data_IF_270317430344
#
_entry.id   IF_270317430344
#
_cell.length_a   1.000
_cell.length_b   1.000
_cell.length_c   1.000
_cell.angle_alpha   90.00
_cell.angle_beta   90.00
_cell.angle_gamma   90.00
#
_symmetry.space_group_name_H-M   'P 1'
#
loop_
_entity.id
_entity.type
_entity.pdbx_description
1 polymer ?
#
# COMPACT_ATOMS: atom_id res chain seq x y z
N UNK A 1 -21.01 103.83 -46.95
CA UNK A 1 -19.85 102.66 -47.15
C UNK A 1 -20.23 101.44 -45.82
N UNK A 2 -20.76 100.41 -46.11
CA UNK A 2 -21.52 99.55 -45.38
C UNK A 2 -20.36 98.46 -45.30
N UNK A 3 -19.98 97.93 -43.70
CA UNK A 3 -18.99 97.05 -43.21
C UNK A 3 -19.34 95.67 -43.77
N UNK A 4 -19.00 94.34 -44.46
CA UNK A 4 -18.76 93.07 -44.12
C UNK A 4 -19.27 92.32 -42.80
N UNK A 5 -20.23 92.11 -42.95
CA UNK A 5 -20.33 90.65 -41.35
C UNK A 5 -19.87 89.32 -41.99
N UNK A 6 -18.70 89.26 -41.07
CA UNK A 6 -18.20 87.84 -41.13
C UNK A 6 -19.14 86.56 -40.31
N UNK A 7 -19.34 85.60 -40.96
CA UNK A 7 -19.69 84.53 -40.08
C UNK A 7 -18.92 83.73 -39.30
N UNK A 8 -19.13 83.52 -38.11
CA UNK A 8 -18.40 82.46 -37.28
C UNK A 8 -19.60 81.34 -37.09
N UNK A 9 -19.05 80.19 -37.98
CA UNK A 9 -20.05 79.16 -37.81
C UNK A 9 -19.42 77.95 -37.08
N UNK A 10 -20.36 77.45 -35.76
CA UNK A 10 -20.67 76.75 -35.01
C UNK A 10 -19.73 75.33 -35.14
N UNK A 11 -18.82 74.87 -34.31
CA UNK A 11 -18.41 73.60 -34.33
C UNK A 11 -18.38 73.54 -32.96
N UNK A 12 -19.21 72.83 -32.52
CA UNK A 12 -19.60 72.35 -30.91
C UNK A 12 -19.84 70.88 -31.36
N UNK A 13 -19.81 69.71 -30.57
CA UNK A 13 -20.25 68.44 -30.14
C UNK A 13 -20.10 67.39 -31.36
N UNK A 14 -19.20 66.72 -30.74
CA UNK A 14 -18.40 65.17 -30.86
C UNK A 14 -18.29 64.35 -30.44
N UNK A 15 -17.87 64.43 -28.74
CA UNK A 15 -16.85 63.90 -28.10
C UNK A 15 -17.70 63.27 -26.96
N UNK A 16 -18.43 62.70 -26.71
CA UNK A 16 -18.90 61.32 -25.75
C UNK A 16 -19.46 60.27 -26.76
N UNK A 17 -18.64 59.12 -26.29
CA UNK A 17 -19.49 57.86 -27.05
C UNK A 17 -18.04 56.56 -27.06
N UNK A 18 -16.85 56.89 -26.59
CA UNK A 18 -16.37 55.90 -26.60
C UNK A 18 -15.53 55.41 -25.35
N UNK A 19 -15.89 55.58 -24.04
CA UNK A 19 -15.76 55.00 -22.55
C UNK A 19 -16.02 54.23 -21.91
N UNK A 20 -17.33 53.24 -22.74
CA UNK A 20 -18.44 52.32 -21.81
C UNK A 20 -17.96 51.25 -22.11
N UNK A 21 -17.23 50.29 -23.41
CA UNK A 21 -16.60 49.19 -23.78
C UNK A 21 -15.71 48.10 -22.91
N UNK A 22 -14.74 49.07 -22.14
CA UNK A 22 -13.50 48.44 -21.44
C UNK A 22 -14.09 47.76 -20.34
N UNK A 23 -14.91 48.13 -19.39
CA UNK A 23 -15.21 48.07 -17.87
C UNK A 23 -15.68 46.48 -17.77
N UNK A 24 -16.03 45.58 -18.72
CA UNK A 24 -17.09 44.23 -18.88
C UNK A 24 -16.68 43.21 -18.98
N UNK A 25 -15.08 43.13 -19.37
CA UNK A 25 -14.58 41.81 -19.69
C UNK A 25 -13.83 41.77 -18.72
N UNK A 26 -13.63 41.75 -17.46
CA UNK A 26 -12.99 41.53 -16.27
C UNK A 26 -13.29 40.77 -15.26
N UNK A 27 -14.99 40.94 -14.76
CA UNK A 27 -15.80 39.54 -14.21
C UNK A 27 -15.79 38.68 -14.37
N UNK A 28 -15.84 37.90 -15.88
CA UNK A 28 -16.25 36.94 -15.73
C UNK A 28 -15.18 35.63 -16.19
N UNK A 29 -14.07 36.04 -15.98
CA UNK A 29 -12.88 35.50 -15.59
C UNK A 29 -12.99 34.42 -14.05
N UNK A 30 -13.24 35.39 -12.97
CA UNK A 30 -13.18 34.88 -11.72
C UNK A 30 -13.94 33.70 -11.28
N UNK A 31 -15.14 33.64 -12.11
CA UNK A 31 -16.43 32.48 -11.39
C UNK A 31 -16.35 31.59 -11.87
N UNK A 32 -15.17 31.16 -13.18
CA UNK A 32 -14.43 29.61 -13.20
C UNK A 32 -13.21 29.35 -12.55
N UNK A 33 -12.55 30.03 -11.68
CA UNK A 33 -11.71 30.22 -11.24
C UNK A 33 -12.30 28.92 -9.32
N UNK A 34 -12.74 29.84 -9.25
CA UNK A 34 -13.83 29.06 -8.01
C UNK A 34 -14.35 27.67 -7.92
N UNK A 35 -15.35 27.64 -9.11
CA UNK A 35 -15.58 26.57 -10.17
C UNK A 35 -15.08 25.42 -9.94
N UNK A 36 -13.43 25.06 -10.35
CA UNK A 36 -12.30 24.29 -10.97
C UNK A 36 -11.91 24.19 -9.47
N UNK A 37 -11.40 24.61 -8.50
CA UNK A 37 -11.29 24.67 -6.94
C UNK A 37 -12.27 23.64 -5.83
N UNK A 38 -13.57 23.92 -6.48
CA UNK A 38 -14.78 22.89 -5.76
C UNK A 38 -14.56 22.33 -5.91
N UNK A 39 -14.39 21.75 -7.06
CA UNK A 39 -14.18 20.25 -7.93
C UNK A 39 -13.29 19.47 -7.67
N UNK A 40 -11.87 20.29 -7.64
CA UNK A 40 -10.31 19.40 -7.77
C UNK A 40 -10.80 19.22 -5.97
N UNK A 41 -11.81 20.19 -4.72
CA UNK A 41 -11.83 19.74 -3.78
C UNK A 41 -12.62 18.27 -3.68
N UNK A 42 -14.09 18.36 -4.03
CA UNK A 42 -14.92 17.40 -3.95
C UNK A 42 -13.85 16.03 -4.32
N UNK A 43 -13.31 16.25 -5.28
CA UNK A 43 -12.68 14.95 -5.88
C UNK A 43 -11.62 14.13 -4.69
N UNK A 44 -10.40 15.90 -4.44
CA UNK A 44 -9.62 14.87 -3.22
C UNK A 44 -10.28 14.04 -2.22
N UNK A 45 -11.40 14.93 -1.93
CA UNK A 45 -12.01 14.53 -0.57
C UNK A 45 -12.91 12.64 -1.12
N UNK A 46 -13.51 12.94 -2.09
CA UNK A 46 -14.01 11.44 -2.52
C UNK A 46 -12.66 10.47 -2.42
N UNK A 47 -11.48 10.97 -3.46
CA UNK A 47 -10.60 9.81 -3.32
C UNK A 47 -9.93 9.67 -1.79
N UNK A 48 -9.89 10.71 -1.14
CA UNK A 48 -9.70 10.47 0.58
C UNK A 48 -10.61 9.15 1.22
N UNK A 49 -12.05 9.47 0.99
CA UNK A 49 -12.99 8.73 1.53
C UNK A 49 -13.49 6.94 0.55
N UNK A 50 -12.89 7.31 -0.38
CA UNK A 50 -12.55 5.69 -1.08
C UNK A 50 -11.76 5.05 -0.61
N UNK A 51 -10.35 5.71 -0.17
CA UNK A 51 -9.26 4.86 0.50
C UNK A 51 -9.42 4.66 1.67
N UNK A 52 -9.85 5.57 2.56
CA UNK A 52 -10.02 5.31 3.90
C UNK A 52 -11.51 4.59 4.10
N UNK A 53 -12.28 3.98 3.47
CA UNK A 53 -13.53 3.43 4.01
C UNK A 53 -13.29 1.76 4.34
N UNK A 54 -11.81 1.29 3.44
CA UNK A 54 -11.60 -0.26 3.08
C UNK A 54 -10.85 -0.33 4.59
N UNK A 55 -9.93 0.53 4.68
CA UNK A 55 -9.13 0.66 5.96
C UNK A 55 -9.51 0.69 6.96
N UNK A 56 -10.66 1.36 7.15
CA UNK A 56 -11.45 1.41 8.15
C UNK A 56 -12.56 -0.18 8.40
N UNK A 57 -13.23 -0.70 7.24
CA UNK A 57 -13.24 -2.25 7.19
C UNK A 57 -12.44 -2.99 7.76
N UNK A 58 -11.19 -2.82 7.32
CA UNK A 58 -10.10 -3.64 7.56
C UNK A 58 -9.26 -3.67 8.83
N UNK A 59 -10.23 -2.48 9.55
CA UNK A 59 -9.61 -2.74 11.21
C UNK A 59 -10.22 -3.57 11.91
N UNK A 60 -11.85 -3.82 11.43
CA UNK A 60 -12.64 -4.05 12.78
C UNK A 60 -13.36 -5.73 11.48
N UNK A 61 -13.16 -6.08 10.47
CA UNK A 61 -13.55 -7.05 9.87
C UNK A 61 -12.73 -8.00 8.87
N UNK A 62 -13.02 -8.96 9.16
CA UNK A 62 -11.82 -9.80 8.26
C UNK A 62 -12.19 -10.14 7.02
N UNK A 63 -11.93 -9.78 5.70
CA UNK A 63 -11.81 -10.18 4.47
C UNK A 63 -11.86 -11.50 4.18
N UNK A 64 -13.32 -11.58 3.20
CA UNK A 64 -13.65 -12.85 2.77
C UNK A 64 -12.46 -13.81 1.64
N UNK A 65 -11.71 -12.68 1.22
CA UNK A 65 -11.05 -13.15 0.00
C UNK A 65 -9.49 -11.81 -0.40
N UNK A 66 -8.80 -12.25 -0.92
CA UNK A 66 -7.82 -10.90 -1.41
C UNK A 66 -7.71 -11.00 -3.30
N UNK A 67 -7.47 -10.00 -3.37
CA UNK A 67 -7.10 -10.27 -4.90
C UNK A 67 -6.18 -10.56 -5.53
N UNK A 68 -5.09 -11.20 -4.85
CA UNK A 68 -3.95 -12.17 -4.89
C UNK A 68 -4.88 -13.56 -4.76
N UNK A 69 -5.64 -14.10 -3.98
CA UNK A 69 -6.45 -14.78 -3.97
C UNK A 69 -7.63 -15.41 -5.24
N UNK A 70 -8.19 -14.54 -5.68
CA UNK A 70 -9.12 -13.93 -6.63
C UNK A 70 -8.39 -14.63 -7.99
N UNK A 71 -7.29 -13.45 -8.35
CA UNK A 71 -6.43 -13.82 -9.67
C UNK A 71 -5.60 -15.14 -9.26
N UNK A 72 -5.42 -15.79 -8.61
CA UNK A 72 -4.98 -16.90 -8.40
C UNK A 72 -5.88 -18.27 -9.07
N UNK A 73 -7.30 -17.90 -8.55
CA UNK A 73 -8.39 -18.61 -8.59
C UNK A 73 -8.31 -18.86 -10.50
N UNK A 74 -8.34 -17.81 -10.86
CA UNK A 74 -8.55 -17.35 -12.24
C UNK A 74 -7.98 -17.97 -13.05
N UNK A 75 -6.40 -17.75 -12.98
CA UNK A 75 -5.45 -17.50 -14.01
C UNK A 75 -4.77 -19.41 -13.65
N UNK A 76 -5.07 -20.47 -12.78
CA UNK A 76 -4.48 -21.42 -12.62
C UNK A 76 -5.75 -22.74 -12.47
N UNK A 77 -6.88 -22.11 -12.34
CA UNK A 77 -8.29 -22.95 -12.26
C UNK A 77 -7.73 -23.69 -10.88
N UNK A 78 -7.10 -23.60 -10.30
CA UNK A 78 -6.47 -24.56 -8.63
C UNK A 78 -7.46 -24.41 -7.94
N UNK A 79 -7.73 -25.12 -6.98
CA UNK A 79 -8.12 -25.49 -5.60
C UNK A 79 -7.23 -24.64 -4.60
N UNK A 80 -7.49 -23.49 -4.25
CA UNK A 80 -7.06 -22.50 -3.13
C UNK A 80 -6.99 -23.03 -1.67
N UNK A 81 -6.06 -23.36 -1.26
CA UNK A 81 -6.12 -23.33 0.35
C UNK A 81 -6.04 -22.04 0.83
N UNK A 82 -7.04 -22.01 1.48
CA UNK A 82 -6.99 -20.59 2.27
C UNK A 82 -7.90 -20.92 3.60
N UNK A 83 -6.86 -20.66 5.20
CA UNK A 83 -8.00 -20.41 6.21
C UNK A 83 -7.61 -19.50 6.84
N UNK A 84 -8.53 -18.51 7.65
CA UNK A 84 -8.70 -17.43 8.62
C UNK A 84 -7.95 -17.71 9.91
N UNK A 85 -7.49 -17.38 10.69
CA UNK A 85 -6.97 -17.78 11.86
C UNK A 85 -6.81 -16.13 12.62
N UNK A 86 -7.55 -16.11 13.65
CA UNK A 86 -6.83 -14.82 14.42
C UNK A 86 -6.00 -14.60 15.05
N UNK A 87 -5.12 -13.74 15.25
CA UNK A 87 -3.75 -13.58 15.93
C UNK A 87 -3.50 -14.54 16.88
N UNK A 88 -4.96 -14.71 18.08
CA UNK A 88 -4.66 -15.53 19.16
C UNK A 88 -4.38 -16.74 18.95
N UNK A 89 -4.87 -17.08 17.95
CA UNK A 89 -4.64 -18.67 16.84
C UNK A 89 -3.45 -19.20 16.43
N UNK A 90 -2.74 -18.35 16.39
CA UNK A 90 -1.44 -18.11 15.67
C UNK A 90 -0.53 -18.28 16.72
N UNK A 91 0.83 -19.64 16.88
CA UNK A 91 2.06 -19.46 17.41
C UNK A 91 2.90 -18.15 17.15
N UNK A 92 3.16 -17.63 18.90
CA UNK A 92 4.17 -16.20 18.18
C UNK A 92 5.08 -16.48 17.46
N UNK A 93 5.86 -17.51 17.31
CA UNK A 93 6.81 -17.48 16.78
C UNK A 93 6.50 -17.14 15.16
N UNK A 94 5.96 -17.35 14.58
CA UNK A 94 5.25 -17.17 13.20
C UNK A 94 5.40 -15.69 12.27
N UNK A 95 4.50 -15.25 13.53
CA UNK A 95 4.41 -14.04 13.09
C UNK A 95 5.73 -12.87 13.52
N UNK A 96 6.51 -13.14 14.77
CA UNK A 96 7.96 -12.91 14.93
C UNK A 96 8.87 -13.55 13.50
N UNK A 97 8.78 -14.52 13.31
CA UNK A 97 9.44 -15.04 12.03
C UNK A 97 9.53 -14.12 10.62
N UNK A 98 7.84 -13.93 10.43
CA UNK A 98 7.68 -12.67 9.21
C UNK A 98 8.31 -11.41 9.74
N UNK A 99 8.38 -11.39 10.80
CA UNK A 99 8.96 -9.59 11.00
C UNK A 99 10.54 -9.59 11.14
N UNK A 100 11.22 -10.72 11.10
CA UNK A 100 12.67 -11.07 11.35
C UNK A 100 13.00 -10.86 9.60
N UNK A 101 12.18 -12.02 8.61
CA UNK A 101 12.69 -12.23 7.37
C UNK A 101 11.99 -11.09 6.83
N UNK A 102 11.18 -10.81 6.85
CA UNK A 102 10.40 -9.30 5.43
C UNK A 102 10.51 -7.75 6.22
N UNK A 103 10.73 -7.65 7.21
CA UNK A 103 10.73 -6.06 7.70
C UNK A 103 10.82 -5.73 9.09
N UNK A 104 12.33 -6.04 9.62
CA UNK A 104 12.93 -6.34 10.51
C UNK A 104 12.62 -4.73 11.76
N UNK A 105 12.12 -3.51 10.89
CA UNK A 105 11.77 -2.19 11.55
C UNK A 105 10.07 -2.39 11.46
N UNK A 106 9.43 -3.33 11.02
CA UNK A 106 7.86 -3.15 11.03
C UNK A 106 7.27 -2.71 12.33
N UNK A 107 7.96 -2.33 13.86
CA UNK A 107 6.97 -1.73 14.52
C UNK A 107 7.57 0.04 14.95
N UNK A 108 8.63 0.10 13.90
CA UNK A 108 9.19 1.32 14.34
C UNK A 108 9.06 2.31 13.08
N UNK A 109 8.47 2.01 11.80
CA UNK A 109 8.32 2.72 10.61
C UNK A 109 6.85 2.70 10.60
N UNK A 110 6.10 4.21 9.62
CA UNK A 110 5.16 4.44 8.93
C UNK A 110 4.58 4.08 7.61
N UNK A 111 4.58 2.74 7.75
CA UNK A 111 4.42 2.23 6.36
C UNK A 111 5.19 1.89 5.15
N UNK A 112 6.64 2.99 5.71
CA UNK A 112 7.72 2.75 4.57
C UNK A 112 8.83 2.52 5.78
N UNK A 113 9.77 1.97 5.47
CA UNK A 113 11.52 2.17 5.94
C UNK A 113 12.08 2.95 5.00
N UNK A 114 12.30 3.86 5.46
CA UNK A 114 13.38 4.95 4.82
C UNK A 114 14.76 4.36 4.67
N UNK A 115 14.91 3.93 5.61
CA UNK A 115 16.35 3.67 6.22
C UNK A 115 16.32 2.07 5.05
N UNK A 116 15.66 1.51 4.55
CA UNK A 116 15.73 0.31 4.30
C UNK A 116 16.19 0.87 2.50
N UNK A 117 14.81 1.64 2.48
CA UNK A 117 14.92 2.38 0.87
C UNK A 117 16.07 3.14 1.19
N UNK A 118 16.68 3.64 1.52
CA UNK A 118 17.88 4.75 0.97
C UNK A 118 19.34 3.29 0.98
N UNK A 119 19.43 2.13 1.97
CA UNK A 119 20.05 1.43 1.58
C UNK A 119 20.54 0.77 0.24
N UNK A 120 19.20 -0.14 0.06
CA UNK A 120 18.51 -0.84 -1.21
C UNK A 120 19.28 0.48 -2.63
N UNK A 121 18.99 1.70 -2.53
CA UNK A 121 19.25 2.93 -3.80
C UNK A 121 20.51 2.63 -3.75
N UNK A 122 21.40 2.69 -2.31
CA UNK A 122 22.77 2.30 -2.45
C UNK A 122 23.81 1.03 -3.13
N UNK A 123 22.73 0.12 -3.14
CA UNK A 123 23.60 -1.20 -3.16
C UNK A 123 23.03 -1.45 -4.50
N UNK A 124 22.18 -0.78 -5.28
CA UNK A 124 21.50 -1.05 -6.42
C UNK A 124 22.77 -0.46 -6.90
N UNK A 125 23.35 0.17 -7.23
CA UNK A 125 24.50 0.97 -7.52
C UNK A 125 26.10 -0.12 -7.58
N UNK A 126 25.81 -0.58 -6.72
CA UNK A 126 26.51 -2.08 -6.53
C UNK A 126 26.34 -3.57 -7.53
N UNK A 127 25.04 -3.05 -7.90
CA UNK A 127 24.62 -4.73 -8.53
C UNK A 127 23.91 -5.42 -7.62
N UNK A 128 23.68 -5.13 -6.60
CA UNK A 128 22.89 -6.00 -5.01
C UNK A 128 21.81 -5.51 -5.58
N UNK A 129 20.64 -6.43 -5.43
CA UNK A 129 19.59 -6.01 -5.88
C UNK A 129 18.29 -7.05 -4.39
N UNK A 130 18.14 -6.08 -3.63
CA UNK A 130 17.21 -6.30 -2.02
C UNK A 130 16.09 -5.74 -2.76
N UNK A 131 14.77 -6.07 -2.11
CA UNK A 131 13.64 -5.86 -1.57
C UNK A 131 13.36 -5.12 -0.73
N UNK A 132 12.73 -3.77 -0.67
CA UNK A 132 12.46 -2.76 0.79
C UNK A 132 11.15 -2.21 0.68
N UNK A 133 10.39 -3.21 0.31
CA UNK A 133 8.59 -2.95 0.81
C UNK A 133 8.56 -3.85 1.83
N UNK A 134 8.42 -2.99 2.66
CA UNK A 134 7.61 -3.53 4.18
C UNK A 134 6.03 -4.06 3.84
N UNK A 135 5.84 -4.94 5.16
CA UNK A 135 4.90 -5.82 5.76
C UNK A 135 3.23 -5.04 5.19
N UNK A 136 3.33 -3.65 5.79
CA UNK A 136 2.19 -2.71 4.91
C UNK A 136 2.11 -3.02 3.76
N UNK A 137 3.27 -2.93 2.96
CA UNK A 137 2.95 -2.58 1.48
C UNK A 137 2.72 -3.84 1.16
N UNK A 138 3.06 -4.65 1.47
CA UNK A 138 3.11 -6.31 0.79
C UNK A 138 1.17 -6.51 1.22
N UNK A 139 0.92 -6.01 2.70
CA UNK A 139 -0.36 -6.62 2.55
C UNK A 139 -1.36 -5.47 1.65
N UNK A 140 -1.38 -4.35 1.23
CA UNK A 140 -1.82 -4.05 0.48
C UNK A 140 -2.10 -4.26 -0.57
N UNK A 141 -0.94 -4.75 -1.68
CA UNK A 141 -0.66 -5.55 -2.58
C UNK A 141 -1.48 -6.72 -2.64
N UNK A 142 -1.16 -7.37 -1.67
CA UNK A 142 -2.12 -8.76 -2.03
C UNK A 142 -3.50 -8.86 -1.61
N UNK A 143 -3.95 -7.61 -1.03
CA UNK A 143 -5.36 -7.17 -0.55
C UNK A 143 -5.98 -6.43 -1.78
N UNK A 144 -5.72 -5.93 -2.49
CA UNK A 144 -5.78 -4.67 -3.28
C UNK A 144 -5.51 -5.03 -4.82
N UNK A 145 -4.57 -4.92 -5.04
CA UNK A 145 -3.85 -4.78 -6.00
C UNK A 145 -3.37 -6.28 -6.70
N UNK A 146 -2.98 -6.14 -8.47
CA UNK A 146 -2.30 -7.23 -8.56
C UNK A 146 -0.82 -7.84 -9.23
N UNK A 147 -0.73 -8.65 -9.48
CA UNK A 147 0.78 -8.67 -9.81
C UNK A 147 1.47 -8.65 -10.52
N UNK A 148 3.41 -8.43 -10.83
CA UNK A 148 3.63 -6.93 -12.18
C UNK A 148 4.47 -6.20 -11.18
N UNK A 149 5.06 -5.48 -12.18
CA UNK A 149 6.14 -4.38 -11.98
C UNK A 149 5.26 -3.11 -12.72
N UNK A 150 4.89 -2.16 -12.27
CA UNK A 150 4.10 -1.05 -12.86
C UNK A 150 4.43 0.18 -11.65
N UNK A 151 5.05 1.23 -11.86
CA UNK A 151 5.64 2.35 -11.07
C UNK A 151 4.06 3.07 -10.86
N UNK A 152 2.88 3.32 -11.44
CA UNK A 152 1.77 3.44 -11.39
C UNK A 152 1.12 2.33 -10.37
N UNK A 153 1.23 1.22 -10.31
CA UNK A 153 0.36 0.47 -9.27
C UNK A 153 1.73 0.29 -7.77
N UNK A 154 2.38 0.83 -7.78
CA UNK A 154 3.39 1.40 -6.73
C UNK A 154 3.05 2.19 -5.91
N UNK A 155 2.63 3.32 -6.79
CA UNK A 155 1.93 4.78 -6.39
C UNK A 155 1.06 4.03 -5.59
N UNK A 156 -0.02 3.63 -6.03
CA UNK A 156 -1.15 3.62 -5.23
C UNK A 156 -0.61 2.52 -4.24
N UNK A 157 0.03 1.21 -4.82
CA UNK A 157 0.09 0.74 -3.00
C UNK A 157 0.86 1.75 -1.86
N UNK A 158 1.79 2.22 -2.45
CA UNK A 158 2.72 4.03 -1.39
C UNK A 158 0.99 4.70 -0.68
N UNK A 159 0.55 4.85 -2.10
CA UNK A 159 -0.55 5.92 -1.12
C UNK A 159 -1.47 5.29 -0.13
N UNK A 160 -2.09 3.72 -0.68
CA UNK A 160 -2.95 3.17 0.52
C UNK A 160 -2.46 2.38 1.85
N UNK A 161 -0.87 2.17 1.30
CA UNK A 161 0.31 2.14 2.83
C UNK A 161 -0.26 3.01 3.84
N UNK A 162 -0.23 4.02 3.11
CA UNK A 162 -0.40 5.26 4.01
C UNK A 162 -1.85 5.32 5.14
N UNK A 163 -2.79 4.92 4.02
CA UNK A 163 -4.31 5.02 4.95
C UNK A 163 -4.78 3.89 6.05
N UNK A 164 -3.57 2.61 5.50
CA UNK A 164 -3.73 1.32 6.29
C UNK A 164 -3.24 1.87 7.89
N UNK A 165 -1.52 2.24 7.79
CA UNK A 165 -0.40 2.87 8.83
C UNK A 165 -1.47 3.80 9.81
N UNK A 166 -2.20 4.71 9.02
CA UNK A 166 -3.04 5.76 9.68
C UNK A 166 -4.43 5.27 10.33
N UNK A 167 -5.18 4.01 10.41
CA UNK A 167 -6.21 3.94 10.57
C UNK A 167 -6.40 2.13 11.27
N UNK A 168 -5.54 1.52 10.57
CA UNK A 168 -5.29 -0.12 11.12
C UNK A 168 -4.08 -0.06 11.91
N UNK A 169 -4.00 -0.96 13.17
CA UNK A 169 -3.19 -0.69 14.09
C UNK A 169 -2.44 -2.20 13.79
N UNK A 170 -0.55 -2.08 13.70
CA UNK A 170 0.34 -3.10 13.39
C UNK A 170 0.09 -4.16 14.06
N UNK A 171 -0.44 -4.66 14.60
CA UNK A 171 -0.86 -5.99 15.25
C UNK A 171 -1.93 -6.56 14.19
N UNK A 172 -2.72 -5.43 13.89
CA UNK A 172 -3.67 -6.26 12.54
C UNK A 172 -3.32 -6.22 11.32
N UNK A 173 -2.62 -5.05 10.91
CA UNK A 173 -1.64 -5.11 9.88
C UNK A 173 -1.43 -6.27 9.46
N UNK A 174 -0.49 -6.70 10.81
CA UNK A 174 0.23 -8.00 10.41
C UNK A 174 -0.79 -9.42 10.41
N UNK A 175 -1.82 -9.13 11.32
CA UNK A 175 -2.30 -10.71 11.32
C UNK A 175 -3.23 -10.78 10.01
N UNK A 176 -3.42 -9.62 9.54
CA UNK A 176 -4.06 -9.08 7.86
C UNK A 176 -2.84 -9.83 6.87
N UNK A 177 -1.67 -9.71 7.46
CA UNK A 177 -0.57 -10.37 6.64
C UNK A 177 -0.08 -11.64 6.33
N UNK A 178 -0.33 -12.07 7.23
CA UNK A 178 -0.42 -13.57 7.46
C UNK A 178 -1.32 -14.54 7.33
N UNK A 179 -2.31 -13.91 7.33
CA UNK A 179 -3.84 -14.74 6.56
C UNK A 179 -3.51 -14.40 5.25
N UNK A 180 -3.32 -13.70 4.18
CA UNK A 180 -3.27 -13.12 3.13
C UNK A 180 -1.92 -13.65 2.15
N UNK A 181 -0.76 -13.37 2.85
CA UNK A 181 0.67 -14.12 2.37
C UNK A 181 0.88 -15.00 1.32
N UNK A 182 0.59 -15.70 0.45
CA UNK A 182 0.96 -16.41 -0.22
C UNK A 182 2.20 -17.18 0.09
N UNK A 183 1.91 -18.60 0.45
CA UNK A 183 2.70 -19.47 0.93
C UNK A 183 3.12 -20.94 0.54
N UNK A 184 2.68 -20.99 -0.94
CA UNK A 184 3.00 -21.63 -1.64
C UNK A 184 2.12 -21.68 -2.86
N UNK A 185 2.19 -23.07 -4.05
CA UNK A 185 1.51 -22.34 -5.14
C UNK A 185 0.16 -22.03 -5.47
N UNK A 186 -0.70 -22.57 -4.36
CA UNK A 186 -1.94 -22.23 -4.11
C UNK A 186 -2.67 -22.40 -2.85
N UNK A 187 -1.26 -21.97 -1.96
CA UNK A 187 -1.48 -22.03 -0.45
C UNK A 187 -1.47 -20.88 -0.45
N UNK A 188 -2.22 -20.07 1.29
CA UNK A 188 -2.96 -18.87 1.62
C UNK A 188 -2.95 -18.44 2.82
N UNK A 189 -2.04 -18.05 3.45
CA UNK A 189 -2.22 -17.79 5.30
C UNK A 189 -1.58 -19.12 5.81
N UNK A 190 -1.30 -18.87 7.15
CA UNK A 190 -0.64 -19.68 7.99
C UNK A 190 -1.32 -20.69 8.36
N UNK A 191 -3.08 -20.57 8.57
CA UNK A 191 -3.65 -21.85 9.12
C UNK A 191 -3.74 -23.07 7.62
N UNK A 192 -4.00 -22.56 6.55
CA UNK A 192 -3.73 -23.35 5.52
C UNK A 192 -1.98 -23.82 5.54
N UNK A 193 -0.99 -23.50 5.73
CA UNK A 193 0.25 -23.51 5.45
C UNK A 193 0.74 -24.37 6.12
N UNK A 194 -0.01 -24.28 7.81
CA UNK A 194 0.32 -25.39 8.68
C UNK A 194 0.39 -26.29 8.60
N UNK A 195 -1.35 -26.98 8.54
CA UNK A 195 -1.95 -27.92 8.04
C UNK A 195 -1.32 -28.52 6.72
N UNK A 196 -0.81 -27.74 5.78
CA UNK A 196 -0.24 -28.54 4.62
C UNK A 196 0.62 -28.84 4.86
N UNK A 197 1.71 -27.99 4.60
CA UNK A 197 3.20 -28.45 5.21
C UNK A 197 3.40 -29.42 6.47
N UNK A 198 2.64 -29.56 7.72
CA UNK A 198 3.38 -30.23 8.85
C UNK A 198 2.28 -30.80 9.43
N UNK A 199 1.11 -31.04 9.00
CA UNK A 199 -0.20 -31.39 9.28
C UNK A 199 -0.24 -31.29 10.89
N UNK A 200 -0.15 -29.72 11.54
CA UNK A 200 -0.42 -29.68 12.49
C UNK A 200 -1.06 -28.02 12.56
N UNK A 201 -2.08 -28.05 13.60
CA UNK A 201 -2.66 -26.39 13.68
C UNK A 201 -1.37 -25.29 13.84
N UNK A 202 -1.90 -24.40 13.45
CA UNK A 202 -0.79 -22.67 13.68
C UNK A 202 -0.37 -22.45 14.76
N UNK A 203 -1.12 -22.80 15.78
CA UNK A 203 -0.86 -22.58 17.39
C UNK A 203 0.32 -23.15 17.68
N UNK A 204 0.50 -24.63 17.13
CA UNK A 204 1.65 -25.31 17.75
C UNK A 204 2.85 -25.39 16.99
N UNK A 205 2.97 -24.32 15.94
CA UNK A 205 4.45 -24.60 15.04
C UNK A 205 5.55 -24.12 15.74
N UNK A 206 6.58 -24.95 16.01
CA UNK A 206 7.87 -24.38 16.56
C UNK A 206 8.33 -23.17 16.14
N UNK A 207 9.84 -22.58 16.49
CA UNK A 207 10.06 -21.35 15.93
C UNK A 207 11.01 -22.13 14.36
N UNK A 208 11.36 -23.19 14.29
CA UNK A 208 12.51 -24.01 13.49
C UNK A 208 11.04 -23.97 11.82
N UNK A 209 10.11 -24.13 12.47
CA UNK A 209 8.80 -24.37 11.45
C UNK A 209 7.97 -22.98 11.05
N UNK A 210 7.98 -22.37 11.87
CA UNK A 210 7.97 -21.10 11.92
C UNK A 210 8.67 -20.28 10.74
N UNK A 211 10.23 -20.25 10.87
CA UNK A 211 11.14 -20.39 10.17
C UNK A 211 11.49 -20.49 8.79
N UNK A 212 11.07 -21.82 8.18
CA UNK A 212 10.96 -22.24 6.95
C UNK A 212 9.48 -22.24 6.79
N UNK A 213 8.37 -21.77 7.06
CA UNK A 213 7.64 -21.16 6.33
C UNK A 213 7.41 -19.45 6.09
N UNK A 214 8.36 -19.12 6.87
CA UNK A 214 8.74 -17.76 6.47
C UNK A 214 9.41 -17.54 5.63
N UNK A 215 10.41 -18.33 5.14
CA UNK A 215 11.73 -18.60 4.39
C UNK A 215 11.11 -18.46 2.73
N UNK A 216 9.38 -19.07 2.82
CA UNK A 216 9.18 -19.24 1.01
C UNK A 216 8.36 -18.27 0.51
N UNK A 217 8.13 -16.76 1.65
CA UNK A 217 8.09 -15.80 1.08
C UNK A 217 8.71 -14.94 0.32
N UNK A 218 9.68 -14.82 -0.09
CA UNK A 218 9.95 -14.21 -1.76
C UNK A 218 9.81 -15.30 -3.12
N UNK A 219 9.63 -16.62 -2.81
CA UNK A 219 9.34 -17.38 -3.91
C UNK A 219 8.06 -18.82 -3.28
N UNK A 220 7.24 -18.27 -2.92
CA UNK A 220 5.96 -18.92 -2.52
C UNK A 220 5.76 -20.39 -3.41
N UNK A 221 5.60 -20.14 -4.84
CA UNK A 221 5.77 -21.40 -5.74
C UNK A 221 6.17 -22.64 -6.17
N UNK A 222 7.44 -21.80 -5.71
CA UNK A 222 8.97 -23.30 -6.01
C UNK A 222 9.70 -23.77 -4.64
N UNK A 223 9.28 -23.10 -3.75
CA UNK A 223 9.57 -23.76 -2.33
C UNK A 223 8.64 -24.66 -1.22
N UNK A 224 9.06 -25.49 -0.63
CA UNK A 224 8.35 -26.09 -0.08
C UNK A 224 9.20 -26.68 1.49
N UNK A 225 8.30 -25.95 2.27
CA UNK A 225 8.82 -26.35 4.03
C UNK A 225 8.86 -27.12 4.52
N UNK A 226 7.78 -28.39 3.84
CA UNK A 226 7.82 -30.06 4.69
C UNK A 226 9.40 -30.85 3.97
N UNK A 227 9.99 -30.14 2.91
CA UNK A 227 10.96 -30.77 1.92
C UNK A 227 11.96 -29.46 1.28
N UNK A 228 12.79 -28.88 2.62
CA UNK A 228 13.69 -27.64 2.23
C UNK A 228 14.56 -27.76 1.58
N UNK A 229 14.81 -27.28 0.61
CA UNK A 229 16.28 -27.57 -0.72
C UNK A 229 17.12 -26.83 0.95
N UNK A 230 18.41 -26.62 0.05
CA UNK A 230 19.69 -26.26 0.86
C UNK A 230 19.24 -25.21 0.67
N UNK A 231 19.11 -23.94 0.07
CA UNK A 231 18.75 -22.55 0.49
C UNK A 231 17.75 -22.41 1.15
N UNK A 232 16.31 -22.91 1.25
CA UNK A 232 15.40 -22.59 2.17
C UNK A 232 15.78 -23.04 3.39
N UNK A 233 16.82 -23.89 3.70
CA UNK A 233 17.19 -24.40 5.34
C UNK A 233 18.13 -23.05 5.63
N UNK A 234 19.17 -22.34 4.49
CA UNK A 234 19.86 -21.66 5.04
C UNK A 234 18.94 -20.44 5.43
N UNK A 235 18.41 -20.06 4.49
CA UNK A 235 17.43 -19.04 4.99
C UNK A 235 16.42 -19.27 6.35
N UNK A 236 16.10 -19.94 6.31
CA UNK A 236 15.41 -20.28 7.77
C UNK A 236 16.18 -20.31 9.09
N UNK A 237 17.52 -21.14 8.67
CA UNK A 237 18.56 -20.46 9.38
C UNK A 237 18.70 -19.13 9.99
N UNK A 238 19.01 -18.02 8.60
CA UNK A 238 18.86 -16.71 8.81
C UNK A 238 17.88 -16.45 10.01
N UNK A 239 16.63 -16.39 9.44
CA UNK A 239 15.30 -16.09 10.23
C UNK A 239 15.81 -16.59 11.78
N UNK A 240 15.89 -18.18 11.62
CA UNK A 240 15.88 -18.46 13.02
C UNK A 240 16.84 -17.55 14.13
N UNK A 241 18.12 -17.10 13.78
CA UNK A 241 19.23 -15.93 14.29
C UNK A 241 18.77 -14.76 14.86
N UNK A 242 17.82 -14.30 13.17
CA UNK A 242 17.35 -12.54 13.25
C UNK A 242 16.36 -12.74 14.68
N UNK A 243 15.19 -14.19 14.74
CA UNK A 243 14.01 -14.23 15.58
C UNK A 243 14.23 -13.05 16.73
N UNK A 244 15.26 -13.35 17.18
CA UNK A 244 15.20 -12.76 18.69
C UNK A 244 15.92 -11.47 18.85
N UNK A 245 16.66 -11.08 17.64
CA UNK A 245 17.24 -9.65 17.77
C UNK A 245 16.64 -8.52 17.52
N UNK A 246 15.21 -9.27 16.74
CA UNK A 246 13.92 -8.31 16.66
C UNK A 246 12.88 -7.82 17.71
N UNK A 247 13.31 -8.84 18.53
CA UNK A 247 12.75 -8.71 20.02
C UNK A 247 11.85 -9.77 20.19
N UNK A 248 11.76 -10.99 19.52
CA UNK A 248 11.04 -12.34 19.94
C UNK A 248 9.92 -12.26 19.57
N UNK A 249 9.22 -13.18 20.66
CA UNK A 249 7.83 -12.99 20.64
C UNK A 249 7.19 -11.71 21.68
N UNK A 250 8.20 -10.93 22.12
CA UNK A 250 7.72 -10.05 22.54
C UNK A 250 7.13 -8.62 21.90
N UNK A 251 8.17 -8.86 20.63
CA UNK A 251 7.65 -7.88 19.75
C UNK A 251 6.22 -7.96 19.16
N UNK A 252 5.36 -8.88 19.01
CA UNK A 252 4.60 -9.76 18.88
C UNK A 252 3.33 -8.89 19.86
N UNK A 253 3.52 -9.19 21.01
CA UNK A 253 2.98 -8.71 21.78
C UNK A 253 2.70 -7.43 22.28
N UNK A 254 3.40 -6.40 22.15
CA UNK A 254 3.87 -5.18 22.06
C UNK A 254 3.43 -4.07 20.98
N UNK A 255 2.96 -5.01 20.05
CA UNK A 255 1.99 -4.31 18.46
C UNK A 255 0.26 -3.99 19.13
#
# INVERSE_FOLDING_TARGET
>A
MRPKRTNLGRKRLNQSSKSDKGLRLGFRKQKKRGWFWRWTFRLLVLICLISSLPMLALRYLDPPTSSFIELNKRNHNTNIKHQWLPMEEVSLYFPNAVIASEDQQFPNHFGFDMKQIVLVLSQREKGISRGASTITQQTIKNLFLWPGRSFIRKGIEAWLALWMELIVPKKRILELYINFAQLGKSIFGIGAASQHYFNIPASELNPKQSALIAAVLPTPSRSNPAKPSVYLNERARYILDQMPRVGGRRIVKEL
#
